data_IF_172258129008
#
_entry.id   IF_172258129008
#
_cell.length_a   1.000
_cell.length_b   1.000
_cell.length_c   1.000
_cell.angle_alpha   90.00
_cell.angle_beta   90.00
_cell.angle_gamma   90.00
#
_symmetry.space_group_name_H-M   'P 1'
#
loop_
_entity.id
_entity.type
_entity.pdbx_description
1 polymer ?
#
# COMPACT_ATOMS: atom_id res chain seq x y z
N UNK A 1 1.02 21.40 -30.04
CA UNK A 1 1.11 19.82 -29.07
C UNK A 1 2.48 19.63 -29.85
N UNK A 2 3.15 18.88 -28.82
CA UNK A 2 4.41 18.07 -29.07
C UNK A 2 3.98 16.83 -29.16
N UNK A 3 4.15 15.80 -30.42
CA UNK A 3 3.24 14.61 -30.90
C UNK A 3 4.78 13.94 -31.28
N UNK A 4 6.33 13.10 -30.05
CA UNK A 4 7.05 12.29 -30.61
C UNK A 4 6.26 10.83 -31.39
N UNK A 5 6.75 10.38 -32.00
CA UNK A 5 6.52 9.47 -32.35
C UNK A 5 7.65 8.29 -33.00
N UNK A 6 8.76 8.12 -32.36
CA UNK A 6 10.06 7.54 -32.72
C UNK A 6 10.26 7.21 -30.91
N UNK A 7 11.03 6.06 -30.78
CA UNK A 7 11.40 5.76 -29.38
C UNK A 7 12.69 6.39 -29.20
N UNK A 8 12.53 7.90 -28.72
CA UNK A 8 13.45 8.68 -28.33
C UNK A 8 13.55 8.93 -27.50
N UNK A 9 14.71 9.29 -26.64
CA UNK A 9 15.23 9.49 -25.19
C UNK A 9 14.96 10.90 -24.78
N UNK A 10 13.93 10.99 -24.22
CA UNK A 10 12.85 11.77 -24.31
C UNK A 10 13.62 12.95 -23.25
N UNK A 11 14.63 13.96 -23.20
CA UNK A 11 15.46 14.98 -22.45
C UNK A 11 14.19 16.06 -23.18
N UNK A 12 13.05 16.49 -21.90
CA UNK A 12 12.74 17.59 -22.01
C UNK A 12 13.00 18.87 -21.10
N UNK A 13 13.26 19.66 -21.54
CA UNK A 13 14.03 20.94 -21.11
C UNK A 13 12.89 21.99 -21.46
N UNK A 14 11.70 22.12 -20.34
CA UNK A 14 11.23 23.41 -20.87
C UNK A 14 10.22 24.06 -19.45
N UNK A 15 10.37 25.31 -19.75
CA UNK A 15 9.52 26.34 -18.76
C UNK A 15 8.31 26.59 -19.29
N UNK A 16 7.51 25.97 -18.50
CA UNK A 16 5.55 26.63 -19.09
C UNK A 16 4.76 25.36 -19.89
N UNK A 17 3.75 25.14 -19.45
CA UNK A 17 2.36 24.66 -20.10
C UNK A 17 2.72 23.65 -21.06
N UNK A 18 4.01 22.42 -20.97
CA UNK A 18 3.93 21.46 -22.29
C UNK A 18 2.96 20.44 -21.28
N UNK A 19 1.61 19.88 -22.19
CA UNK A 19 1.18 18.87 -22.54
C UNK A 19 1.67 17.35 -23.11
N UNK A 20 3.11 17.08 -23.34
CA UNK A 20 3.82 16.61 -24.44
C UNK A 20 2.85 15.32 -24.05
N UNK A 21 2.94 14.24 -25.33
CA UNK A 21 2.18 12.80 -25.01
C UNK A 21 3.31 11.87 -26.00
N UNK A 22 3.51 11.04 -25.33
CA UNK A 22 4.49 10.24 -26.03
C UNK A 22 3.70 8.52 -25.75
N UNK A 23 4.17 7.92 -27.54
CA UNK A 23 3.75 6.97 -27.66
C UNK A 23 4.84 5.70 -27.33
N UNK A 24 5.69 5.50 -27.70
CA UNK A 24 7.13 4.68 -26.99
C UNK A 24 8.15 5.58 -26.29
N UNK A 25 9.04 5.56 -25.26
CA UNK A 25 9.85 5.82 -24.65
C UNK A 25 10.74 4.63 -23.79
N UNK A 26 11.95 4.64 -24.58
CA UNK A 26 12.64 3.59 -23.20
C UNK A 26 12.97 4.53 -22.43
N UNK A 27 13.83 5.80 -22.48
CA UNK A 27 14.52 6.33 -21.53
C UNK A 27 13.84 7.71 -21.24
N UNK A 28 12.88 8.50 -20.47
CA UNK A 28 12.48 9.55 -20.07
C UNK A 28 13.14 10.20 -18.61
N UNK A 29 14.09 10.84 -18.71
CA UNK A 29 14.74 11.99 -17.82
C UNK A 29 14.27 13.42 -18.14
N UNK A 30 13.42 13.57 -17.08
CA UNK A 30 12.96 15.11 -16.85
C UNK A 30 13.51 16.44 -16.46
N UNK A 31 14.05 16.89 -16.27
CA UNK A 31 14.40 18.48 -16.12
C UNK A 31 14.16 20.01 -16.63
N UNK A 32 12.83 19.83 -15.89
CA UNK A 32 11.41 20.75 -16.38
C UNK A 32 10.39 20.88 -15.60
N UNK A 33 9.11 21.66 -15.62
CA UNK A 33 8.28 22.06 -15.14
C UNK A 33 6.64 21.72 -16.74
N UNK A 34 6.29 20.52 -16.07
CA UNK A 34 5.54 20.04 -16.58
C UNK A 34 3.99 19.79 -16.28
N UNK A 35 3.22 19.91 -16.99
CA UNK A 35 1.71 20.04 -16.63
C UNK A 35 0.87 18.53 -17.59
N UNK A 36 0.03 17.83 -16.75
CA UNK A 36 -0.32 16.27 -17.79
C UNK A 36 0.33 16.24 -19.02
N UNK A 37 1.78 15.40 -18.87
CA UNK A 37 2.10 14.39 -19.86
C UNK A 37 1.45 13.28 -19.62
N UNK A 38 1.63 12.69 -21.03
CA UNK A 38 0.74 11.31 -21.20
C UNK A 38 2.04 10.39 -22.05
N UNK A 39 2.47 8.76 -21.21
CA UNK A 39 2.93 7.78 -21.64
C UNK A 39 2.61 6.76 -21.80
N UNK A 40 2.27 6.42 -23.39
CA UNK A 40 1.12 4.67 -23.65
C UNK A 40 2.50 3.93 -23.27
N UNK A 41 3.64 4.06 -23.11
CA UNK A 41 4.68 2.78 -22.93
C UNK A 41 6.14 3.35 -22.62
N UNK A 42 6.23 3.42 -21.19
CA UNK A 42 7.59 3.75 -20.30
C UNK A 42 8.24 2.44 -20.38
N UNK A 43 9.65 2.13 -20.66
CA UNK A 43 10.47 1.33 -20.16
C UNK A 43 11.04 1.86 -18.87
N UNK A 44 11.57 3.18 -18.73
CA UNK A 44 12.17 3.37 -17.89
C UNK A 44 11.79 4.95 -17.27
N UNK A 45 11.21 5.44 -16.86
CA UNK A 45 10.51 6.97 -16.27
C UNK A 45 11.98 7.35 -14.74
N UNK A 46 12.49 8.00 -15.17
CA UNK A 46 13.50 9.04 -14.44
C UNK A 46 12.92 10.15 -14.13
N UNK A 47 12.05 11.19 -13.11
CA UNK A 47 12.12 12.57 -13.12
C UNK A 47 12.98 13.37 -12.32
N UNK A 48 13.78 13.68 -12.62
CA UNK A 48 14.22 15.25 -11.91
C UNK A 48 13.70 16.64 -12.01
N UNK A 49 12.19 16.36 -11.69
CA UNK A 49 11.55 17.99 -11.89
C UNK A 49 10.30 18.47 -11.31
N UNK A 50 9.36 19.40 -11.36
CA UNK A 50 8.31 19.00 -10.93
C UNK A 50 6.96 18.60 -11.92
N UNK A 51 6.16 17.82 -12.02
CA UNK A 51 4.85 17.29 -12.54
C UNK A 51 4.12 17.83 -12.63
N UNK A 52 2.81 18.12 -12.68
CA UNK A 52 1.32 17.79 -12.45
C UNK A 52 0.79 16.74 -13.12
N UNK A 53 0.26 15.96 -12.78
CA UNK A 53 -0.85 14.96 -13.45
C UNK A 53 -0.12 14.14 -14.51
N UNK A 54 0.79 13.17 -14.30
CA UNK A 54 1.44 12.54 -15.45
C UNK A 54 0.67 11.60 -15.47
N UNK A 55 0.15 10.62 -16.65
CA UNK A 55 -0.23 9.58 -16.94
C UNK A 55 0.52 8.35 -17.23
N UNK A 56 0.78 7.28 -17.33
CA UNK A 56 1.12 6.52 -17.71
C UNK A 56 0.41 5.47 -17.90
N UNK A 57 0.27 4.59 -19.06
CA UNK A 57 -0.74 3.13 -19.52
C UNK A 57 0.23 2.14 -19.26
N UNK A 58 1.59 1.96 -19.92
CA UNK A 58 2.62 1.29 -19.13
C UNK A 58 3.64 1.51 -19.01
N UNK A 59 4.50 1.50 -18.14
CA UNK A 59 6.01 1.76 -16.96
C UNK A 59 6.40 0.37 -16.89
N UNK A 60 7.61 0.05 -17.17
CA UNK A 60 8.36 -0.76 -16.48
C UNK A 60 8.83 -0.72 -15.75
N UNK A 61 9.49 0.60 -15.34
CA UNK A 61 10.44 1.37 -14.40
C UNK A 61 10.01 2.30 -13.73
N UNK A 62 10.02 2.90 -12.65
CA UNK A 62 9.29 4.07 -12.39
C UNK A 62 10.35 4.65 -11.11
N UNK A 63 11.26 5.66 -11.50
CA UNK A 63 12.11 6.00 -10.52
C UNK A 63 12.22 8.25 -10.28
N UNK A 64 10.84 8.17 -9.39
CA UNK A 64 11.41 9.98 -8.99
C UNK A 64 12.33 10.05 -8.34
N UNK A 65 12.81 11.03 -9.00
CA UNK A 65 13.68 12.21 -8.38
C UNK A 65 13.55 13.67 -8.18
N UNK A 66 11.95 14.06 -7.61
CA UNK A 66 11.52 14.78 -8.16
C UNK A 66 10.63 14.76 -7.63
N UNK A 67 9.44 16.27 -7.37
CA UNK A 67 7.98 16.63 -7.16
C UNK A 67 7.11 15.84 -7.65
N UNK A 68 5.65 15.43 -7.56
CA UNK A 68 4.84 14.63 -8.64
C UNK A 68 3.42 15.07 -8.00
N UNK A 69 2.73 15.68 -8.71
CA UNK A 69 1.49 15.58 -8.24
C UNK A 69 0.42 14.91 -8.74
N UNK A 70 -0.33 13.85 -8.37
CA UNK A 70 -1.35 13.17 -8.83
C UNK A 70 -0.63 11.81 -9.87
N UNK A 71 0.49 11.52 -10.34
CA UNK A 71 0.66 10.43 -11.13
C UNK A 71 -0.18 9.80 -11.01
N UNK A 72 -0.76 9.44 -11.85
CA UNK A 72 -1.33 7.90 -12.37
C UNK A 72 -0.72 6.91 -13.23
N UNK A 73 -1.32 5.64 -13.25
CA UNK A 73 -0.44 4.56 -13.76
C UNK A 73 -1.15 3.29 -13.74
N UNK A 74 -1.88 3.14 -15.03
CA UNK A 74 -2.43 1.92 -15.20
C UNK A 74 -1.50 0.49 -15.42
N UNK A 75 -0.49 0.54 -15.72
CA UNK A 75 0.65 -0.64 -15.43
C UNK A 75 1.82 0.11 -15.02
N UNK A 76 2.22 -0.46 -13.98
CA UNK A 76 3.36 -0.45 -13.58
C UNK A 76 4.34 -2.08 -13.27
N UNK A 77 5.76 -2.17 -13.69
CA UNK A 77 6.01 -3.52 -13.11
C UNK A 77 7.25 -3.47 -11.48
N UNK A 78 8.15 -2.36 -11.83
CA UNK A 78 8.48 -2.03 -10.95
C UNK A 78 7.95 -0.32 -10.54
N UNK A 79 8.03 -0.06 -8.94
CA UNK A 79 7.81 1.70 -8.74
C UNK A 79 9.20 1.70 -7.52
N UNK A 80 9.76 2.10 -7.29
CA UNK A 80 11.72 2.74 -6.33
C UNK A 80 10.79 4.41 -6.67
N UNK A 81 10.37 5.15 -5.20
CA UNK A 81 10.17 6.20 -5.01
C UNK A 81 11.39 6.88 -3.92
N UNK A 82 12.00 7.60 -4.73
CA UNK A 82 13.46 8.79 -4.11
C UNK A 82 12.70 10.06 -4.35
N UNK A 83 11.64 10.55 -4.24
CA UNK A 83 10.55 11.54 -4.44
C UNK A 83 9.45 11.67 -4.09
N UNK A 84 8.84 13.08 -3.66
CA UNK A 84 7.30 13.47 -3.04
C UNK A 84 6.77 13.39 -4.17
N UNK A 85 5.47 12.89 -3.71
CA UNK A 85 4.22 12.06 -4.58
C UNK A 85 3.07 12.50 -3.67
N UNK A 86 2.79 13.85 -4.15
CA UNK A 86 1.32 14.19 -3.23
C UNK A 86 -0.30 14.00 -3.27
N UNK A 87 -0.59 12.78 -4.44
CA UNK A 87 -1.69 11.80 -4.42
C UNK A 87 -1.03 10.74 -5.57
N UNK A 88 -1.17 9.76 -5.31
CA UNK A 88 -0.75 8.73 -6.62
C UNK A 88 -2.04 7.42 -6.74
N UNK A 89 -2.11 6.87 -7.38
CA UNK A 89 -2.87 5.68 -8.19
C UNK A 89 -2.46 4.83 -9.00
N UNK A 90 -2.81 3.54 -8.16
CA UNK A 90 -2.29 2.64 -9.27
C UNK A 90 -3.49 1.96 -9.31
N UNK A 91 -3.55 1.33 -10.76
CA UNK A 91 -4.32 0.19 -11.28
C UNK A 91 -3.90 -1.30 -11.21
N UNK A 92 -2.63 -1.52 -11.96
CA UNK A 92 -1.67 -2.59 -11.30
C UNK A 92 -0.80 -2.19 -11.27
N UNK A 93 0.67 -3.08 -10.30
CA UNK A 93 1.93 -3.00 -9.91
C UNK A 93 2.20 -4.14 -9.68
N UNK A 94 3.12 -4.96 -10.21
CA UNK A 94 3.91 -5.76 -9.75
C UNK A 94 4.49 -5.81 -8.50
N UNK A 95 5.71 -4.74 -8.30
CA UNK A 95 6.23 -4.65 -7.63
C UNK A 95 6.81 -3.59 -6.92
N UNK A 96 6.31 -3.42 -5.62
CA UNK A 96 6.88 -1.67 -4.67
C UNK A 96 8.16 -2.04 -4.16
N UNK A 97 9.37 -1.36 -4.43
CA UNK A 97 10.31 -1.83 -3.41
C UNK A 97 10.53 -1.05 -1.91
N UNK A 98 10.82 0.34 -2.04
CA UNK A 98 10.93 1.11 -0.84
C UNK A 98 9.91 2.22 -1.03
N UNK A 99 8.54 1.83 -0.65
CA UNK A 99 7.75 3.33 -0.66
C UNK A 99 7.79 3.95 0.32
N UNK A 100 7.69 5.45 0.74
CA UNK A 100 7.37 6.27 1.49
C UNK A 100 6.65 7.43 1.39
N UNK A 101 5.62 7.70 1.92
CA UNK A 101 4.81 8.28 1.20
C UNK A 101 4.08 9.26 2.39
N UNK A 102 3.53 10.44 2.53
CA UNK A 102 3.10 11.57 3.20
C UNK A 102 1.47 12.02 2.37
N UNK A 103 0.86 11.37 1.31
CA UNK A 103 0.01 11.76 1.01
C UNK A 103 -1.48 10.16 0.49
N UNK A 104 -2.13 10.84 0.37
CA UNK A 104 -3.20 9.36 0.12
C UNK A 104 -3.40 8.66 -1.22
N UNK A 105 -2.51 7.70 -1.15
CA UNK A 105 -2.80 6.74 -2.34
C UNK A 105 -3.76 6.03 -2.56
N UNK A 106 -3.79 5.16 -3.86
CA UNK A 106 -4.96 4.03 -3.85
C UNK A 106 -4.42 3.11 -5.08
N UNK A 107 -4.27 1.91 -4.00
CA UNK A 107 -4.21 0.50 -5.01
C UNK A 107 -4.71 -0.25 -5.51
N UNK A 108 -5.43 -0.60 -6.56
CA UNK A 108 -6.38 -1.52 -7.14
C UNK A 108 -5.73 -2.90 -7.12
N UNK A 109 -4.42 -3.31 -7.69
CA UNK A 109 -3.81 -4.57 -8.04
C UNK A 109 -2.48 -4.11 -7.72
N UNK A 110 -2.16 -5.10 -6.92
CA UNK A 110 -0.75 -5.07 -6.28
C UNK A 110 0.35 -6.96 -6.55
N UNK A 111 0.82 -6.77 -6.90
CA UNK A 111 1.24 -7.74 -6.72
C UNK A 111 2.39 -7.84 -4.84
N UNK A 112 3.45 -7.29 -4.70
CA UNK A 112 4.25 -7.04 -3.72
C UNK A 112 4.80 -5.53 -3.29
N UNK A 113 4.84 -5.31 -1.72
CA UNK A 113 5.52 -4.02 -1.60
C UNK A 113 6.54 -4.80 -0.40
N UNK A 114 7.74 -4.56 -1.04
CA UNK A 114 9.06 -4.65 0.49
C UNK A 114 8.85 -4.35 1.30
N UNK A 115 8.78 -2.75 1.16
CA UNK A 115 8.81 -2.04 2.34
C UNK A 115 7.96 -0.55 2.26
N UNK A 116 6.74 -0.44 3.35
CA UNK A 116 6.02 0.16 2.95
C UNK A 116 5.43 1.18 4.15
N UNK A 117 5.83 2.28 3.93
CA UNK A 117 5.67 3.28 5.44
C UNK A 117 4.74 4.49 4.85
N UNK A 118 3.90 4.88 5.41
CA UNK A 118 2.74 5.84 5.08
C UNK A 118 2.36 7.05 6.47
N UNK A 119 2.48 8.05 6.78
CA UNK A 119 1.57 8.87 7.40
C UNK A 119 0.20 9.41 7.10
N UNK A 120 -0.38 8.99 5.95
CA UNK A 120 -1.86 9.38 5.42
C UNK A 120 -2.66 7.84 4.87
N UNK A 121 -4.06 8.18 4.63
CA UNK A 121 -4.90 7.09 4.67
C UNK A 121 -5.03 6.14 3.19
N UNK A 122 -3.73 5.39 3.01
CA UNK A 122 -4.26 4.64 1.75
C UNK A 122 -5.17 3.53 1.46
N UNK A 123 -5.78 3.17 0.13
CA UNK A 123 -6.56 2.15 0.09
C UNK A 123 -5.76 0.95 -0.70
N UNK A 124 -6.15 -0.18 -0.13
CA UNK A 124 -5.49 -1.29 -0.74
C UNK A 124 -6.62 -2.20 -1.70
N UNK A 125 -6.87 -2.52 -2.54
CA UNK A 125 -8.14 -3.50 -2.88
C UNK A 125 -7.51 -4.77 -3.13
N UNK A 126 -6.91 -4.94 -3.59
CA UNK A 126 -6.43 -6.67 -4.20
C UNK A 126 -5.03 -6.44 -4.21
N UNK A 127 -4.23 -6.99 -3.01
CA UNK A 127 -2.46 -6.89 -3.08
C UNK A 127 -2.23 -8.37 -2.48
N UNK A 128 -1.07 -8.80 -3.32
CA UNK A 128 -0.66 -10.26 -2.02
C UNK A 128 0.33 -10.20 -1.63
N UNK A 129 1.21 -9.76 -1.37
CA UNK A 129 2.27 -9.63 -0.41
C UNK A 129 2.63 -8.21 0.04
N UNK A 130 2.58 -7.76 1.94
CA UNK A 130 3.46 -6.98 2.20
C UNK A 130 4.50 -7.33 3.35
N UNK A 131 5.69 -7.30 2.61
CA UNK A 131 6.96 -7.87 3.60
C UNK A 131 6.76 -7.07 4.78
N UNK A 132 7.46 -5.43 4.75
CA UNK A 132 7.17 -4.66 5.81
C UNK A 132 6.40 -3.45 5.54
N UNK A 133 5.35 -3.38 6.60
CA UNK A 133 4.12 -2.55 6.37
C UNK A 133 3.93 -1.90 8.09
N UNK A 134 4.88 0.10 8.05
CA UNK A 134 4.41 0.61 9.04
C UNK A 134 3.56 1.77 8.77
N UNK A 135 2.72 1.98 9.56
CA UNK A 135 1.65 3.25 9.20
C UNK A 135 0.89 3.43 10.47
N UNK A 136 0.87 5.42 10.08
CA UNK A 136 0.79 6.28 11.21
C UNK A 136 -0.27 6.57 10.83
N UNK A 137 -1.91 6.18 9.63
CA UNK A 137 -2.80 6.44 9.42
C UNK A 137 -3.88 5.21 9.74
N UNK A 138 -5.11 6.29 8.95
CA UNK A 138 -6.15 4.98 8.66
C UNK A 138 -6.41 3.89 7.61
N UNK A 139 -5.17 3.01 7.11
CA UNK A 139 -5.48 2.24 6.06
C UNK A 139 -6.54 1.86 6.11
N UNK A 140 -7.27 1.02 4.56
CA UNK A 140 -7.74 0.25 4.35
C UNK A 140 -7.34 -0.74 3.45
N UNK A 141 -7.82 -2.27 3.96
CA UNK A 141 -7.34 -3.07 3.35
C UNK A 141 -8.46 -4.39 2.80
N UNK A 142 -9.05 -4.24 1.38
CA UNK A 142 -9.71 -4.64 0.88
C UNK A 142 -9.37 -6.44 0.83
N UNK A 143 -8.68 -6.77 -0.27
CA UNK A 143 -7.95 -8.22 -0.27
C UNK A 143 -7.07 -8.23 -0.55
N UNK A 144 -5.93 -9.26 0.67
CA UNK A 144 -4.86 -8.74 0.93
C UNK A 144 -4.24 -10.56 1.30
N UNK A 145 -3.19 -11.15 0.24
CA UNK A 145 -3.06 -12.19 0.82
C UNK A 145 -1.97 -12.74 2.23
N UNK A 146 -1.12 -12.13 2.67
CA UNK A 146 -0.21 -11.84 3.65
C UNK A 146 0.61 -11.16 3.88
N UNK A 147 0.69 -10.55 5.27
CA UNK A 147 1.66 -9.18 5.75
C UNK A 147 2.51 -9.93 6.58
N UNK A 148 3.87 -10.22 6.51
CA UNK A 148 4.95 -10.39 7.08
C UNK A 148 6.15 -10.02 7.71
N UNK A 149 5.21 -8.42 8.33
CA UNK A 149 5.36 -7.37 9.90
C UNK A 149 4.55 -6.64 9.45
N UNK A 150 3.81 -6.04 10.01
CA UNK A 150 2.71 -4.96 10.22
C UNK A 150 2.41 -4.18 11.31
N UNK A 151 3.30 -2.97 11.68
CA UNK A 151 2.78 -2.05 12.46
C UNK A 151 1.59 -0.74 12.11
N UNK A 152 0.85 -0.59 12.74
CA UNK A 152 -0.13 0.35 12.70
C UNK A 152 -0.38 1.20 14.23
N UNK A 153 -0.54 2.12 13.76
CA UNK A 153 -0.83 3.15 14.98
C UNK A 153 -2.14 4.05 15.41
N UNK A 154 -3.17 3.64 13.82
CA UNK A 154 -4.25 3.92 13.82
C UNK A 154 -4.83 3.17 13.29
N UNK A 155 -6.44 3.74 13.48
CA UNK A 155 -7.64 2.44 13.00
C UNK A 155 -7.29 1.78 11.55
N UNK A 156 -6.93 0.68 11.39
CA UNK A 156 -7.16 0.16 10.25
C UNK A 156 -8.45 -0.88 9.77
N UNK A 157 -8.63 -1.01 8.99
CA UNK A 157 -9.69 -1.99 8.42
C UNK A 157 -9.12 -2.89 7.36
N UNK A 158 -9.52 -4.47 7.85
CA UNK A 158 -9.10 -5.39 6.88
C UNK A 158 -10.58 -6.30 6.38
N UNK A 159 -10.66 -6.47 5.35
CA UNK A 159 -11.91 -7.21 5.15
C UNK A 159 -11.87 -8.94 4.12
N UNK A 160 -11.09 -8.41 3.45
CA UNK A 160 -10.40 -10.35 3.46
C UNK A 160 -8.89 -10.53 3.44
N UNK A 161 -8.52 -11.10 4.16
CA UNK A 161 -6.84 -11.27 4.47
C UNK A 161 -6.48 -12.44 5.36
N UNK A 162 -5.88 -13.19 4.27
CA UNK A 162 -5.69 -14.31 4.47
C UNK A 162 -4.42 -15.08 5.60
N UNK A 163 -3.39 -13.50 5.58
CA UNK A 163 -2.31 -14.15 6.88
C UNK A 163 -1.73 -13.42 7.56
N UNK A 164 -1.35 -13.15 8.80
CA UNK A 164 -0.60 -11.65 9.55
C UNK A 164 0.24 -13.13 10.48
N UNK A 165 1.60 -11.97 10.41
CA UNK A 165 3.26 -12.24 10.97
C UNK A 165 4.19 -11.99 10.79
N UNK A 166 4.39 -11.00 12.19
CA UNK A 166 3.81 -10.12 13.20
C UNK A 166 2.57 -9.32 12.71
N UNK A 167 1.71 -8.94 13.80
CA UNK A 167 0.90 -7.73 13.61
C UNK A 167 0.93 -7.22 14.89
N UNK A 168 1.41 -5.91 15.13
CA UNK A 168 1.32 -5.53 16.24
C UNK A 168 0.39 -4.13 16.00
N UNK A 169 -0.42 -3.68 17.12
CA UNK A 169 -1.28 -2.13 16.73
C UNK A 169 -1.49 -1.82 18.11
N UNK A 170 -1.85 -0.14 17.39
CA UNK A 170 -1.86 0.53 19.13
C UNK A 170 -3.40 1.12 19.30
N UNK A 171 -3.70 0.73 18.21
CA UNK A 171 -5.37 1.24 17.55
C UNK A 171 -6.75 0.02 17.62
N UNK A 172 -7.79 0.46 17.37
CA UNK A 172 -9.18 -0.46 17.15
C UNK A 172 -9.26 -0.99 15.86
N UNK A 173 -8.37 -1.97 15.41
CA UNK A 173 -8.45 -2.86 13.96
C UNK A 173 -9.83 -3.21 13.87
N UNK A 174 -10.72 -3.18 12.98
CA UNK A 174 -11.52 -4.19 12.47
C UNK A 174 -10.96 -5.12 11.32
N UNK A 175 -11.62 -6.20 11.51
CA UNK A 175 -11.06 -7.67 10.71
C UNK A 175 -12.44 -8.18 10.51
N UNK A 176 -12.87 -8.60 8.87
CA UNK A 176 -14.22 -8.97 8.36
C UNK A 176 -13.68 -10.38 8.03
N UNK A 177 -13.00 -10.84 7.26
CA UNK A 177 -12.60 -12.19 6.74
C UNK A 177 -11.21 -13.00 6.83
N UNK A 178 -10.72 -12.94 8.14
CA UNK A 178 -8.97 -12.77 8.44
C UNK A 178 -8.84 -14.05 8.70
N UNK A 179 -7.99 -14.87 8.14
CA UNK A 179 -7.36 -16.39 8.24
C UNK A 179 -7.07 -16.74 9.13
N UNK A 180 -5.74 -16.59 9.32
CA UNK A 180 -4.87 -16.80 10.09
C UNK A 180 -3.62 -15.32 10.50
N UNK A 181 -3.45 -15.50 11.96
CA UNK A 181 -2.50 -14.80 12.32
C UNK A 181 -1.47 -15.48 13.70
N UNK A 182 -0.05 -15.44 13.12
CA UNK A 182 0.65 -15.93 14.08
C UNK A 182 1.14 -15.09 14.97
N UNK A 183 1.22 -14.33 15.02
CA UNK A 183 1.39 -13.10 16.16
C UNK A 183 0.49 -12.18 16.09
N UNK A 184 -0.28 -11.68 16.96
CA UNK A 184 -0.78 -10.72 16.94
C UNK A 184 -0.87 -9.35 18.37
N UNK A 185 -0.28 -8.57 18.61
CA UNK A 185 -0.33 -7.62 19.55
C UNK A 185 -1.46 -6.26 19.62
N UNK A 186 -2.60 -5.97 20.42
CA UNK A 186 -3.05 -5.06 20.49
C UNK A 186 -3.67 -4.47 21.39
N UNK A 187 -3.10 -3.04 21.46
CA UNK A 187 -2.55 -2.32 23.35
C UNK A 187 -4.04 -1.51 22.82
N UNK A 188 -5.59 -1.50 22.01
CA UNK A 188 -6.84 -1.01 21.97
C UNK A 188 -7.98 -3.05 21.55
N UNK A 189 -9.05 -2.08 21.87
CA UNK A 189 -10.34 -2.98 21.31
C UNK A 189 -10.84 -3.33 20.24
N UNK A 190 -9.83 -4.32 19.49
CA UNK A 190 -10.28 -4.94 18.20
C UNK A 190 -11.66 -5.90 18.02
N UNK A 191 -12.19 -5.88 16.68
CA UNK A 191 -13.20 -6.21 16.45
C UNK A 191 -12.94 -7.31 15.29
N UNK A 192 -13.70 -8.56 15.14
CA UNK A 192 -13.09 -9.74 14.57
C UNK A 192 -14.88 -10.71 14.10
N UNK A 193 -14.98 -10.64 12.70
CA UNK A 193 -16.39 -11.01 12.24
C UNK A 193 -16.43 -12.33 11.79
N UNK A 194 -15.05 -12.50 10.94
CA UNK A 194 -14.80 -13.94 11.20
C UNK A 194 -13.27 -14.44 10.83
N UNK A 195 -12.96 -15.22 11.67
CA UNK A 195 -11.46 -15.89 11.86
C UNK A 195 -11.06 -17.09 12.02
N UNK A 196 -10.18 -17.53 11.62
CA UNK A 196 -9.75 -18.85 11.47
C UNK A 196 -8.86 -19.17 12.62
N UNK A 197 -7.92 -18.54 12.96
CA UNK A 197 -6.86 -19.42 13.70
C UNK A 197 -5.81 -17.83 14.04
N UNK A 198 -5.81 -17.98 15.43
CA UNK A 198 -4.64 -17.36 16.06
C UNK A 198 -3.64 -18.16 16.72
N UNK A 199 -2.10 -18.17 16.31
CA UNK A 199 -1.01 -18.60 17.20
C UNK A 199 -0.38 -17.87 18.30
N UNK A 200 -0.50 -16.96 18.30
CA UNK A 200 -0.34 -16.25 19.30
C UNK A 200 -1.60 -14.85 19.55
N UNK A 201 -1.96 -14.64 20.66
CA UNK A 201 -2.60 -13.27 21.05
C UNK A 201 -2.56 -12.70 22.63
N UNK A 202 -2.12 -11.31 21.97
CA UNK A 202 -1.88 -10.65 23.29
C UNK A 202 -2.51 -8.95 23.29
N UNK A 203 -3.23 -9.10 23.71
CA UNK A 203 -4.42 -8.02 24.14
C UNK A 203 -4.23 -7.34 25.70
N UNK A 204 -4.70 -6.19 25.29
CA UNK A 204 -4.39 -4.95 26.89
C UNK A 204 -6.01 -4.34 26.74
N UNK A 205 -6.90 -4.88 25.89
CA UNK A 205 -8.44 -4.72 26.03
C UNK A 205 -9.07 -5.51 25.18
N UNK A 206 -10.50 -6.10 25.88
CA UNK A 206 -11.26 -7.20 25.51
C UNK A 206 -11.80 -6.75 24.23
N UNK A 207 -11.63 -7.69 23.18
CA UNK A 207 -12.23 -7.87 21.67
C UNK A 207 -13.52 -8.10 21.42
N UNK A 208 -14.36 -7.90 20.56
CA UNK A 208 -14.95 -8.46 20.21
C UNK A 208 -15.01 -9.72 18.77
N UNK A 209 -15.84 -10.92 18.79
CA UNK A 209 -15.88 -11.76 18.46
C UNK A 209 -17.24 -12.23 17.89
N UNK A 210 -17.51 -12.69 16.17
CA UNK A 210 -18.96 -13.10 15.93
C UNK A 210 -18.82 -14.89 15.58
N UNK A 211 -17.59 -15.03 14.48
CA UNK A 211 -17.36 -16.10 13.89
C UNK A 211 -16.00 -16.38 13.77
N UNK A 212 -15.57 -17.17 15.24
CA UNK A 212 -14.33 -17.50 15.13
C UNK A 212 -13.79 -18.36 15.60
N UNK A 213 -12.89 -19.74 15.04
CA UNK A 213 -12.74 -20.51 14.96
C UNK A 213 -11.79 -21.62 16.30
N UNK A 214 -11.14 -20.68 16.00
CA UNK A 214 -9.28 -21.53 16.96
C UNK A 214 -8.56 -20.41 17.90
N UNK A 215 -8.23 -20.54 19.12
CA UNK A 215 -7.60 -19.75 19.61
C UNK A 215 -5.98 -20.84 20.13
N UNK A 216 -4.69 -20.74 19.65
CA UNK A 216 -4.04 -21.22 20.49
C UNK A 216 -2.72 -20.06 21.42
N UNK A 217 -2.95 -20.64 22.34
CA UNK A 217 -2.31 -19.17 23.62
C UNK A 217 -2.36 -17.98 23.51
N UNK A 218 -3.38 -17.92 24.30
CA UNK A 218 -3.71 -16.31 24.28
C UNK A 218 -3.27 -15.90 26.14
N UNK A 219 -2.53 -14.93 26.03
CA UNK A 219 -2.04 -14.08 26.96
C UNK A 219 -3.41 -13.02 27.33
N UNK A 220 -4.03 -12.63 27.83
CA UNK A 220 -4.82 -11.76 27.87
C UNK A 220 -4.45 -11.08 28.79
N UNK A 221 -3.76 -10.26 29.02
CA UNK A 221 -3.48 -8.95 29.79
C UNK A 221 -4.45 -7.72 30.45
N UNK A 222 -5.93 -8.46 30.55
CA UNK A 222 -6.93 -7.56 30.95
C UNK A 222 -7.27 -8.13 32.58
N UNK A 223 -7.02 -7.31 33.52
CA UNK A 223 -7.32 -7.95 34.62
C UNK A 223 -8.37 -9.34 34.82
N UNK A 224 -7.90 -10.36 36.06
CA UNK A 224 -8.66 -11.63 36.25
C UNK A 224 -9.93 -11.78 35.80
N UNK A 225 -10.28 -13.04 35.23
CA UNK A 225 -11.51 -13.75 35.74
C UNK A 225 -12.37 -14.29 34.74
N UNK A 226 -12.96 -13.83 34.29
CA UNK A 226 -14.07 -14.28 32.75
C UNK A 226 -13.63 -14.51 31.49
N UNK A 227 -12.46 -15.28 31.17
CA UNK A 227 -12.70 -15.82 29.59
C UNK A 227 -12.07 -17.89 29.41
N UNK A 228 -12.28 -18.35 30.72
CA UNK A 228 -12.44 -19.73 31.07
C UNK A 228 -13.36 -20.86 30.50
N UNK A 229 -14.36 -20.01 29.07
CA UNK A 229 -15.52 -20.90 29.26
C UNK A 229 -16.13 -20.98 27.31
N UNK A 230 -15.24 -20.42 26.62
CA UNK A 230 -15.83 -20.56 25.04
C UNK A 230 -14.58 -21.17 24.28
N UNK A 231 -14.11 -22.30 24.76
CA UNK A 231 -13.67 -23.38 24.07
C UNK A 231 -14.27 -24.54 24.33
N UNK A 232 -14.78 -24.91 22.93
CA UNK A 232 -15.09 -25.97 22.65
C UNK A 232 -13.88 -26.88 22.20
N UNK A 233 -13.30 -27.62 22.92
CA UNK A 233 -13.89 -28.89 23.20
C UNK A 233 -15.00 -28.37 24.43
#
# INVERSE_FOLDING_TARGET
MLRANAPSAGRLLAGGSCKPSFSACSLFATLGVCSKPSFSACSLFATLGVCSKPSFSACSMFEPLGVCSKPSFSTCSLFEPLGVCSKLSFSACSMFATLSMRSKPSFSACSVFATLSMRSKPSFSACSMFATLSMRSKPSFSACSMFATLGVCSKPSFSACSMFEPLSMRSKPSFSACSMFATLGVCSKPSFSACSMFATLSMRSKPSFSACSAFNYSLISSNLASYRRNIVL
#
